data_IF_837703203849
#
_entry.id   IF_837703203849
#
_cell.length_a   1.000
_cell.length_b   1.000
_cell.length_c   1.000
_cell.angle_alpha   90.00
_cell.angle_beta   90.00
_cell.angle_gamma   90.00
#
_symmetry.space_group_name_H-M   'P 1'
#
loop_
_entity.id
_entity.type
_entity.pdbx_description
1 polymer ?
#
# COMPACT_ATOMS: atom_id res chain seq x y z
N UNK A 1 -20.29 -6.43 -2.39
CA UNK A 1 -20.00 -5.42 -2.38
C UNK A 1 -19.24 -4.33 -2.20
N UNK A 2 -18.47 -3.79 -2.99
CA UNK A 2 -17.25 -2.84 -2.84
C UNK A 2 -17.97 -1.39 -2.80
N UNK A 3 -18.37 -0.42 -2.05
CA UNK A 3 -18.73 0.83 -2.24
C UNK A 3 -17.66 1.79 -2.86
N UNK A 4 -17.66 2.36 -3.23
CA UNK A 4 -17.43 4.12 -4.01
C UNK A 4 -17.69 5.05 -3.35
N UNK A 5 -17.15 5.26 -2.16
CA UNK A 5 -17.55 6.52 -1.57
C UNK A 5 -16.33 7.49 -1.75
N UNK A 6 -16.64 8.84 -1.82
CA UNK A 6 -15.43 9.72 -1.28
C UNK A 6 -15.37 9.39 0.29
N UNK A 7 -13.76 9.85 0.90
CA UNK A 7 -13.55 9.96 2.21
C UNK A 7 -14.87 11.07 2.83
N UNK A 8 -14.99 11.91 1.91
CA UNK A 8 -16.12 13.29 2.59
C UNK A 8 -17.46 12.86 2.80
N UNK A 9 -17.57 11.45 1.77
CA UNK A 9 -18.84 10.60 1.83
C UNK A 9 -19.13 9.80 3.47
N UNK A 10 -17.65 9.49 3.52
CA UNK A 10 -17.97 8.54 4.83
C UNK A 10 -17.51 9.54 5.74
N UNK A 11 -16.83 10.27 6.12
CA UNK A 11 -16.94 11.60 7.14
C UNK A 11 -18.15 12.08 7.14
N UNK A 12 -19.04 12.51 6.23
CA UNK A 12 -20.93 12.55 6.58
C UNK A 12 -21.52 11.79 7.20
N UNK A 13 -21.34 10.61 6.45
CA UNK A 13 -22.23 9.38 7.04
C UNK A 13 -21.88 8.75 8.52
N UNK A 14 -20.48 9.46 8.70
CA UNK A 14 -20.32 9.37 10.01
C UNK A 14 -19.86 10.53 11.15
N UNK A 15 -20.45 11.78 10.69
CA UNK A 15 -20.34 12.74 11.64
C UNK A 15 -18.94 13.26 12.29
N UNK A 16 -18.26 13.01 11.11
CA UNK A 16 -16.75 13.55 11.71
C UNK A 16 -15.95 14.35 10.76
N UNK A 17 -15.10 14.98 10.70
CA UNK A 17 -14.02 15.50 10.14
C UNK A 17 -13.83 14.83 8.78
N UNK A 18 -13.40 15.21 7.81
CA UNK A 18 -12.90 14.63 6.74
C UNK A 18 -11.16 14.09 7.08
N UNK A 19 -10.79 14.65 7.73
CA UNK A 19 -9.00 14.75 7.95
C UNK A 19 -9.47 13.48 9.12
N UNK A 20 -10.06 13.31 9.57
CA UNK A 20 -10.49 12.37 10.68
C UNK A 20 -10.77 11.37 10.24
N UNK A 21 -11.76 10.88 9.54
CA UNK A 21 -12.22 9.97 8.66
C UNK A 21 -10.93 9.46 7.46
N UNK A 22 -10.10 10.27 6.91
CA UNK A 22 -8.72 9.89 6.06
C UNK A 22 -7.81 9.38 6.99
N UNK A 23 -7.30 9.92 8.11
CA UNK A 23 -6.16 9.47 9.33
C UNK A 23 -7.14 7.46 9.61
N UNK A 24 -8.26 7.44 9.90
CA UNK A 24 -8.86 6.57 10.22
C UNK A 24 -8.32 5.86 9.15
N UNK A 25 -8.69 5.71 7.98
CA UNK A 25 -8.59 4.38 7.10
C UNK A 25 -7.13 4.25 7.02
N UNK A 26 -6.32 5.59 6.84
CA UNK A 26 -4.98 5.13 6.75
C UNK A 26 -4.38 4.17 7.47
N UNK A 27 -4.95 4.47 8.89
CA UNK A 27 -4.01 3.41 10.02
C UNK A 27 -4.94 2.27 9.66
N UNK A 28 -6.00 1.92 10.10
CA UNK A 28 -6.51 0.57 9.48
C UNK A 28 -6.10 -0.10 8.34
N UNK A 29 -5.87 0.52 7.16
CA UNK A 29 -5.28 -0.30 6.17
C UNK A 29 -4.01 0.00 6.15
N UNK A 30 -3.28 0.52 7.05
CA UNK A 30 -1.88 -0.14 7.53
C UNK A 30 -1.74 -1.43 8.18
N UNK A 31 -2.65 -1.09 9.36
CA UNK A 31 -3.04 -2.79 9.94
C UNK A 31 -3.09 -3.69 9.32
N UNK A 32 -4.12 -3.58 8.68
CA UNK A 32 -4.77 -4.82 7.91
C UNK A 32 -3.82 -5.04 6.87
N UNK A 33 -3.19 -4.45 6.18
CA UNK A 33 -2.97 -4.97 4.35
C UNK A 33 -1.17 -4.63 4.55
N UNK A 34 -0.40 -3.87 5.68
CA UNK A 34 0.46 -3.85 5.70
C UNK A 34 1.19 -4.77 7.16
N UNK A 35 0.97 -4.26 7.93
CA UNK A 35 1.63 -4.58 9.62
C UNK A 35 1.65 -6.31 9.86
N UNK A 36 1.33 -7.13 8.74
CA UNK A 36 1.69 -8.68 9.02
C UNK A 36 2.92 -9.16 8.78
N UNK A 37 3.24 -9.67 10.41
CA UNK A 37 4.88 -9.87 10.43
C UNK A 37 5.41 -11.18 9.26
N UNK A 38 4.52 -11.80 9.27
CA UNK A 38 4.61 -13.50 7.91
C UNK A 38 4.36 -13.00 6.91
N UNK A 39 4.42 -11.57 6.28
CA UNK A 39 4.03 -10.77 5.01
C UNK A 39 4.76 -11.61 4.04
N UNK A 40 6.01 -12.19 4.25
CA UNK A 40 6.38 -12.70 3.12
C UNK A 40 6.70 -14.45 3.00
N UNK A 41 6.25 -14.70 3.62
CA UNK A 41 5.79 -16.35 4.06
C UNK A 41 4.89 -16.55 2.79
N UNK A 42 5.89 -17.89 1.89
CA UNK A 42 5.56 -18.89 0.96
C UNK A 42 5.43 -18.00 -0.15
N UNK A 43 5.90 -16.43 -0.25
CA UNK A 43 5.94 -16.05 -1.79
C UNK A 43 7.55 -16.59 -2.28
N UNK A 44 6.85 -16.75 -3.70
CA UNK A 44 7.50 -17.45 -5.05
C UNK A 44 7.23 -16.47 -6.65
N UNK A 45 6.29 -15.49 -6.55
CA UNK A 45 5.80 -14.66 -7.63
C UNK A 45 6.24 -13.65 -6.74
N UNK A 46 6.94 -12.75 -7.20
CA UNK A 46 6.40 -11.22 -6.73
C UNK A 46 6.02 -10.44 -8.01
N UNK A 47 5.49 -9.54 -8.09
CA UNK A 47 5.04 -8.28 -8.76
C UNK A 47 5.71 -6.95 -8.35
N UNK A 48 6.16 -6.18 -9.12
CA UNK A 48 6.75 -5.05 -9.06
C UNK A 48 6.23 -3.77 -9.63
N UNK A 49 4.91 -2.97 -9.59
CA UNK A 49 4.32 -2.18 -10.29
C UNK A 49 4.92 -0.41 -9.66
N UNK A 50 4.84 0.59 -10.65
CA UNK A 50 5.38 1.77 -10.59
C UNK A 50 4.04 2.37 -11.08
N UNK A 51 3.05 3.43 -10.02
CA UNK A 51 2.22 4.26 -9.67
C UNK A 51 2.97 5.36 -10.09
N UNK A 52 2.05 6.61 -10.73
CA UNK A 52 2.95 8.30 -10.73
C UNK A 52 1.44 8.23 -10.36
N UNK A 53 1.67 9.38 -8.89
CA UNK A 53 0.44 9.90 -8.16
C UNK A 53 0.49 11.45 -8.57
N UNK A 54 -0.17 12.20 -8.96
CA UNK A 54 0.12 13.72 -8.81
C UNK A 54 -1.49 14.33 -8.65
N UNK A 55 -1.47 14.93 -7.75
CA UNK A 55 -2.82 15.43 -7.21
C UNK A 55 -2.43 17.26 -6.95
N UNK A 56 -1.23 17.70 -7.67
CA UNK A 56 -1.44 18.86 -7.61
C UNK A 56 -0.41 19.17 -9.09
N UNK A 57 -0.44 20.62 -9.54
CA UNK A 57 -0.05 21.05 -10.63
C UNK A 57 1.90 20.78 -10.35
N UNK A 58 2.41 20.80 -9.39
CA UNK A 58 3.67 20.34 -8.77
C UNK A 58 3.92 19.19 -8.31
N UNK A 59 5.47 18.22 -8.48
CA UNK A 59 5.35 17.33 -7.79
C UNK A 59 4.68 15.75 -8.71
N UNK A 60 5.78 14.90 -9.04
CA UNK A 60 5.00 13.83 -9.21
C UNK A 60 5.82 12.81 -8.31
N UNK A 61 4.99 12.21 -7.45
CA UNK A 61 5.02 11.00 -6.58
C UNK A 61 5.14 9.92 -7.10
N UNK A 62 6.11 9.52 -6.88
CA UNK A 62 6.08 7.60 -7.02
C UNK A 62 5.66 6.82 -6.20
N UNK A 63 4.57 6.05 -6.14
CA UNK A 63 4.41 4.71 -5.78
C UNK A 63 4.86 3.17 -6.08
N UNK A 64 5.61 2.74 -5.43
CA UNK A 64 5.91 1.36 -5.78
C UNK A 64 4.82 0.49 -4.80
N UNK A 65 4.52 -0.27 -5.66
CA UNK A 65 3.88 -1.24 -5.29
C UNK A 65 4.15 -2.71 -5.49
N UNK A 66 4.30 -3.32 -4.11
CA UNK A 66 5.04 -4.83 -4.04
C UNK A 66 3.27 -5.81 -4.10
N UNK A 67 3.71 -6.63 -4.95
CA UNK A 67 2.68 -7.60 -4.92
C UNK A 67 3.06 -9.30 -5.04
N UNK A 68 2.43 -10.62 -3.99
CA UNK A 68 2.71 -11.39 -4.33
C UNK A 68 1.72 -12.21 -5.02
N UNK A 69 2.26 -12.50 -6.11
CA UNK A 69 1.50 -13.21 -7.19
C UNK A 69 1.58 -14.60 -7.14
N UNK A 70 1.89 -15.01 -6.24
CA UNK A 70 2.39 -16.50 -5.85
C UNK A 70 0.49 -17.13 -5.99
N UNK A 71 -0.17 -16.71 -5.57
CA UNK A 71 -1.46 -17.41 -5.43
C UNK A 71 -2.08 -17.06 -6.76
N UNK A 72 -1.88 -16.39 -7.45
CA UNK A 72 -2.28 -16.35 -9.13
C UNK A 72 -1.84 -17.67 -9.64
N UNK A 73 -0.60 -17.67 -9.92
CA UNK A 73 0.37 -18.31 -10.32
C UNK A 73 -0.35 -19.53 -10.34
N UNK A 74 -0.12 -20.09 -8.92
CA UNK A 74 -1.06 -21.78 -8.29
C UNK A 74 -2.35 -21.86 -8.64
N UNK A 75 -2.85 -20.84 -8.70
CA UNK A 75 -4.77 -20.75 -8.92
C UNK A 75 -5.56 -21.06 -7.49
N UNK A 76 -4.87 -21.14 -6.55
CA UNK A 76 -5.01 -20.63 -5.17
C UNK A 76 -6.29 -19.69 -4.42
N UNK A 77 -5.68 -18.70 -5.31
CA UNK A 77 -6.46 -17.29 -5.09
C UNK A 77 -6.42 -15.64 -5.78
N UNK A 78 -6.58 -14.78 -5.14
CA UNK A 78 -6.22 -13.84 -5.92
C UNK A 78 -4.81 -13.17 -5.43
N UNK A 79 -4.43 -12.20 -5.91
CA UNK A 79 -3.22 -11.38 -5.57
C UNK A 79 -3.03 -10.98 -4.40
N UNK A 80 -1.93 -10.84 -3.52
CA UNK A 80 -2.26 -10.64 -2.16
C UNK A 80 -0.90 -9.07 -2.79
N UNK A 81 -1.27 -7.84 -1.76
CA UNK A 81 -0.04 -6.91 -2.05
C UNK A 81 0.50 -7.16 -0.50
N UNK A 82 1.72 -7.23 -0.76
CA UNK A 82 2.48 -6.72 0.23
C UNK A 82 3.37 -5.66 0.71
N UNK A 83 3.35 -4.90 -0.10
CA UNK A 83 4.00 -3.57 0.76
C UNK A 83 3.30 -2.21 -0.62
N UNK A 84 3.49 -1.38 0.12
CA UNK A 84 3.65 0.03 -0.97
C UNK A 84 4.27 0.91 -0.75
N UNK A 85 5.43 1.08 -1.09
CA UNK A 85 6.69 2.37 -0.93
C UNK A 85 6.58 3.82 -1.22
N UNK A 86 6.32 4.59 -1.31
CA UNK A 86 7.28 6.14 -1.69
C UNK A 86 8.86 5.71 -2.81
N UNK A 87 8.43 6.31 -3.47
CA UNK A 87 9.38 6.11 -4.46
C UNK A 87 9.66 5.18 -6.17
N UNK A 88 10.67 5.42 -6.34
CA UNK A 88 10.72 4.68 -7.66
C UNK A 88 10.99 3.16 -7.54
N UNK A 89 10.75 2.42 -8.30
CA UNK A 89 10.60 0.85 -8.03
C UNK A 89 11.93 0.44 -8.20
N UNK A 90 12.78 0.80 -9.11
CA UNK A 90 14.20 0.60 -9.10
C UNK A 90 14.82 0.66 -7.57
N UNK A 91 14.74 1.53 -6.53
CA UNK A 91 15.10 1.75 -5.63
C UNK A 91 13.95 1.26 -4.57
N UNK A 92 13.24 1.36 -4.32
CA UNK A 92 12.41 0.64 -3.19
C UNK A 92 12.56 -0.87 -3.56
N UNK A 93 12.46 -1.58 -5.03
CA UNK A 93 13.11 -2.97 -4.82
C UNK A 93 14.19 -3.25 -4.39
N UNK A 94 15.14 -2.49 -4.52
CA UNK A 94 16.60 -3.13 -3.98
C UNK A 94 16.40 -3.28 -2.56
N UNK A 95 15.78 -1.39 -2.15
CA UNK A 95 15.61 -1.45 -0.30
C UNK A 95 14.83 -3.14 0.10
N UNK A 96 13.40 -3.47 -0.24
CA UNK A 96 12.66 -4.69 -0.14
C UNK A 96 13.72 -5.68 0.01
N UNK A 97 14.29 -6.08 -1.16
CA UNK A 97 15.42 -6.89 -1.26
C UNK A 97 16.19 -7.32 -0.30
N UNK A 98 16.79 -6.20 0.56
CA UNK A 98 17.49 -6.17 1.78
C UNK A 98 16.69 -6.39 2.65
N UNK A 99 15.81 -5.80 2.84
CA UNK A 99 14.31 -5.99 3.81
C UNK A 99 14.25 -7.48 4.37
N UNK A 100 13.93 -8.50 3.02
CA UNK A 100 13.57 -9.98 3.07
C UNK A 100 14.40 -10.37 4.43
N UNK A 101 15.64 -9.94 4.00
CA UNK A 101 16.80 -10.83 5.28
C UNK A 101 16.57 -9.95 6.98
N UNK A 102 16.56 -8.74 6.84
CA UNK A 102 16.48 -7.90 7.89
C UNK A 102 15.32 -6.90 7.93
N UNK A 103 14.01 -7.68 8.76
CA UNK A 103 12.85 -6.67 9.24
C UNK A 103 12.85 -5.45 8.62
N UNK A 104 11.27 -5.74 7.86
CA UNK A 104 10.53 -4.57 7.33
C UNK A 104 10.78 -3.01 7.95
N UNK A 105 11.56 -2.40 6.93
CA UNK A 105 11.85 -0.79 7.42
C UNK A 105 10.46 -0.16 7.72
N UNK A 106 10.23 0.88 9.24
CA UNK A 106 8.89 1.70 8.51
C UNK A 106 9.44 2.61 7.46
N UNK A 107 8.02 2.00 6.97
CA UNK A 107 8.00 3.78 5.94
C UNK A 107 6.18 4.54 5.78
N UNK A 108 6.93 6.11 5.86
CA UNK A 108 5.82 6.81 6.11
C UNK A 108 5.25 7.00 4.95
N UNK A 109 3.63 6.51 4.45
CA UNK A 109 3.61 7.38 4.23
C UNK A 109 2.84 8.87 3.52
N UNK A 110 3.25 9.59 2.52
CA UNK A 110 3.50 11.07 2.52
C UNK A 110 1.76 10.83 2.90
N UNK A 111 1.22 11.76 4.05
CA UNK A 111 -0.36 12.32 4.52
C UNK A 111 0.28 14.02 3.84
N UNK A 112 -0.01 14.09 2.58
CA UNK A 112 -0.12 15.45 2.94
C UNK A 112 -1.17 15.44 1.16
N UNK A 113 -2.67 15.63 1.78
CA UNK A 113 -3.67 16.14 0.84
C UNK A 113 -3.57 17.75 0.85
#
# INVERSE_FOLDING_TARGET
>A
MVGHLTVARVAEGLGVARNTANDAVLAEGKQVLIDDPAWFDGVRVVGVDEHVWRHTSRGDKYVTVIIDLTPIRDKTGPARLLDMVEGRSKQVFKTCLVAQVTARPAHSWPVSA
#
